data_IF_995171326478
#
_entry.id   IF_995171326478
#
_cell.length_a   1.000
_cell.length_b   1.000
_cell.length_c   1.000
_cell.angle_alpha   90.00
_cell.angle_beta   90.00
_cell.angle_gamma   90.00
#
_symmetry.space_group_name_H-M   'P 1'
#
loop_
_entity.id
_entity.type
_entity.pdbx_description
1 polymer ?
#
# COMPACT_ATOMS: atom_id res chain seq x y z
N UNK A 1 -8.32 10.22 9.65
CA UNK A 1 -9.24 9.67 8.59
C UNK A 1 -8.82 8.57 8.07
N UNK A 2 -10.15 7.61 7.66
CA UNK A 2 -9.13 5.94 7.27
C UNK A 2 -9.09 6.61 5.93
N UNK A 3 -8.22 5.50 5.48
CA UNK A 3 -8.00 5.45 3.74
C UNK A 3 -8.97 5.38 2.86
N UNK A 4 -10.20 5.09 2.71
CA UNK A 4 -11.37 5.30 2.16
C UNK A 4 -11.59 6.71 2.15
N UNK A 5 -11.96 7.23 3.13
CA UNK A 5 -12.79 8.96 3.49
C UNK A 5 -11.76 9.46 2.86
N UNK A 6 -9.86 9.43 2.53
CA UNK A 6 -9.37 10.21 2.01
C UNK A 6 -9.49 10.12 0.28
N UNK A 7 -9.17 9.13 -0.05
CA UNK A 7 -9.67 9.03 -1.53
C UNK A 7 -11.02 9.35 -2.10
N UNK A 8 -12.14 9.38 -1.47
CA UNK A 8 -13.48 9.54 -1.64
C UNK A 8 -13.16 11.36 -1.35
N UNK A 9 -12.38 11.80 -0.85
CA UNK A 9 -12.47 13.46 -0.56
C UNK A 9 -11.44 14.06 -1.57
N UNK A 10 -10.63 13.42 -1.95
CA UNK A 10 -9.89 13.38 -2.82
C UNK A 10 -10.48 13.17 -4.11
N UNK A 11 -11.26 12.65 -4.30
CA UNK A 11 -12.36 12.28 -5.76
C UNK A 11 -11.79 11.22 -6.79
N UNK A 12 -10.89 10.53 -5.73
CA UNK A 12 -10.13 9.41 -6.34
C UNK A 12 -10.92 7.95 -5.99
N UNK A 13 -11.11 7.37 -7.35
CA UNK A 13 -12.39 5.98 -7.33
C UNK A 13 -11.52 4.91 -7.75
N UNK A 14 -11.23 3.97 -7.15
CA UNK A 14 -10.48 2.15 -7.52
C UNK A 14 -11.17 1.96 -8.97
N UNK A 15 -10.59 1.41 -9.43
CA UNK A 15 -11.02 0.52 -10.96
C UNK A 15 -10.59 -0.84 -10.56
N UNK A 16 -12.00 -1.71 -10.54
CA UNK A 16 -11.43 -3.28 -10.34
C UNK A 16 -10.91 -3.98 -11.67
N UNK A 17 -11.57 -2.96 -13.29
CA UNK A 17 -11.11 -3.32 -14.41
C UNK A 17 -9.09 -3.73 -14.90
N UNK A 18 -8.86 -2.71 -13.61
CA UNK A 18 -7.17 -2.40 -13.69
C UNK A 18 -6.66 -3.13 -12.42
N UNK A 19 -7.70 -4.14 -11.69
CA UNK A 19 -6.70 -4.49 -10.52
C UNK A 19 -6.36 -4.55 -9.22
N UNK A 20 -7.53 -2.41 -9.41
CA UNK A 20 -7.10 -1.64 -8.28
C UNK A 20 -7.49 -2.04 -6.94
N UNK A 21 -7.26 -3.02 -5.93
CA UNK A 21 -7.75 -3.66 -4.47
C UNK A 21 -6.52 -3.04 -3.53
N UNK A 22 -6.86 -2.25 -2.31
CA UNK A 22 -6.35 -2.34 -1.54
C UNK A 22 -6.00 -3.12 -0.38
N UNK A 23 -5.10 -3.49 0.06
CA UNK A 23 -4.76 -4.14 1.44
C UNK A 23 -5.05 -2.82 2.60
N UNK A 24 -6.13 -3.13 2.92
CA UNK A 24 -6.26 -2.16 4.76
C UNK A 24 -5.34 -2.50 6.16
N UNK A 25 -5.57 -4.26 5.98
CA UNK A 25 -5.18 -4.85 7.02
C UNK A 25 -3.34 -4.64 7.67
N UNK A 26 -2.93 -3.99 8.53
CA UNK A 26 -1.70 -3.57 8.96
C UNK A 26 -0.84 -4.84 9.28
N UNK A 27 -1.90 -6.10 9.70
CA UNK A 27 -1.14 -7.68 10.22
C UNK A 27 -0.42 -8.09 8.85
N UNK A 28 -1.19 -7.84 7.77
CA UNK A 28 -0.93 -8.38 6.48
C UNK A 28 0.31 -7.51 5.84
N UNK A 29 0.07 -6.43 6.06
CA UNK A 29 0.79 -5.36 5.82
C UNK A 29 2.66 -5.71 6.14
N UNK A 30 2.53 -5.86 7.45
CA UNK A 30 3.60 -5.93 8.09
C UNK A 30 4.20 -7.29 7.66
N UNK A 31 3.73 -8.31 7.71
CA UNK A 31 4.08 -9.65 7.03
C UNK A 31 4.55 -10.02 5.90
N UNK A 32 3.87 -8.97 4.81
CA UNK A 32 4.34 -8.82 3.69
C UNK A 32 5.77 -8.84 3.42
N UNK A 33 5.85 -7.24 4.71
CA UNK A 33 7.42 -6.66 4.30
C UNK A 33 8.66 -7.63 5.50
N UNK A 34 8.01 -8.62 6.41
CA UNK A 34 9.03 -9.47 7.08
C UNK A 34 9.25 -10.57 6.08
N UNK A 35 8.23 -10.87 5.22
CA UNK A 35 8.45 -11.73 3.91
C UNK A 35 9.51 -11.67 2.92
N UNK A 36 9.45 -10.01 3.23
CA UNK A 36 10.30 -9.74 1.41
C UNK A 36 12.04 -9.40 1.78
N UNK A 37 12.00 -9.68 3.25
CA UNK A 37 13.11 -9.46 3.77
C UNK A 37 14.27 -8.31 3.81
N UNK A 38 13.53 -7.38 3.60
CA UNK A 38 14.13 -6.30 3.04
C UNK A 38 14.25 -5.12 4.05
N UNK A 39 15.81 -4.24 4.56
CA UNK A 39 16.17 -4.00 5.32
C UNK A 39 16.21 -2.09 5.02
N UNK A 40 16.99 -1.16 5.82
CA UNK A 40 17.51 -0.14 5.65
C UNK A 40 18.75 0.51 4.32
N UNK A 41 19.17 -0.96 4.38
CA UNK A 41 20.09 -0.58 3.20
C UNK A 41 19.57 -1.26 1.75
N UNK A 42 18.44 -1.66 1.88
CA UNK A 42 17.80 -2.16 0.30
C UNK A 42 17.04 -1.09 -0.39
N UNK A 43 17.43 -1.21 -1.86
CA UNK A 43 16.57 -0.33 -2.84
C UNK A 43 15.46 -1.04 -3.27
N UNK A 44 14.18 -0.89 -2.89
CA UNK A 44 13.02 -0.93 -3.49
C UNK A 44 12.38 -0.84 -3.88
N UNK A 45 12.10 -1.40 -5.69
CA UNK A 45 11.05 -1.16 -5.93
C UNK A 45 9.50 -1.60 -6.28
N UNK A 46 8.61 -0.81 -5.62
CA UNK A 46 7.02 -0.67 -5.42
C UNK A 46 6.26 -0.38 -6.55
N UNK A 47 5.66 -1.60 -7.25
CA UNK A 47 4.33 -1.71 -8.60
C UNK A 47 3.54 -1.88 -8.33
N UNK A 48 2.77 -0.57 -8.63
CA UNK A 48 1.18 -0.23 -7.97
C UNK A 48 1.32 -0.17 -6.52
N UNK A 49 1.94 0.95 -6.15
CA UNK A 49 2.03 1.51 -4.67
C UNK A 49 0.16 2.15 -4.00
N UNK A 50 -0.69 2.68 -5.19
CA UNK A 50 -1.79 2.32 -4.37
C UNK A 50 -2.09 3.58 -3.37
N UNK A 51 -2.80 3.10 -2.34
CA UNK A 51 -3.00 4.52 -1.67
C UNK A 51 -1.84 4.40 -0.74
N UNK A 52 -0.51 3.81 -0.44
CA UNK A 52 0.50 3.82 -0.18
C UNK A 52 1.14 3.02 1.39
N UNK A 53 -0.10 2.27 1.26
CA UNK A 53 -0.06 1.56 2.53
C UNK A 53 1.48 0.96 2.85
N UNK A 54 1.72 0.10 1.85
CA UNK A 54 3.04 -1.16 1.47
C UNK A 54 3.96 0.27 2.19
N UNK A 55 3.96 1.21 0.91
CA UNK A 55 5.13 2.20 0.86
C UNK A 55 5.66 2.81 2.44
N UNK A 56 4.52 2.89 3.66
CA UNK A 56 5.02 3.61 4.34
C UNK A 56 5.55 2.67 5.19
N UNK A 57 5.48 1.47 5.77
CA UNK A 57 6.39 0.33 5.81
C UNK A 57 7.43 0.19 5.36
N UNK A 58 8.23 0.21 4.40
CA UNK A 58 9.07 0.34 3.40
C UNK A 58 9.89 1.72 3.73
N UNK A 59 9.51 2.52 3.69
CA UNK A 59 10.03 4.22 3.36
C UNK A 59 10.97 4.76 4.72
#
# INVERSE_FOLDING_TARGET
>A
MELRERLEREGIRLSRRYGQHLVLDPSLLQRMVDYAGVGGGDRVLEVGAGGGNLTLLLA
#
